data_IF_307538646635
#
_entry.id   IF_307538646635
#
_cell.length_a   1.000
_cell.length_b   1.000
_cell.length_c   1.000
_cell.angle_alpha   90.00
_cell.angle_beta   90.00
_cell.angle_gamma   90.00
#
_symmetry.space_group_name_H-M   'P 1'
#
loop_
_entity.id
_entity.type
_entity.pdbx_description
1 polymer ?
#
# COMPACT_ATOMS: atom_id res chain seq x y z
N UNK A 1 6.29 -34.70 -47.13
CA UNK A 1 7.62 -34.74 -46.34
C UNK A 1 8.15 -33.18 -45.96
N UNK A 2 8.18 -32.75 -44.54
CA UNK A 2 8.87 -31.87 -44.03
C UNK A 2 8.35 -30.29 -44.25
N UNK A 3 7.70 -29.25 -43.12
CA UNK A 3 7.29 -28.36 -42.64
C UNK A 3 8.47 -27.76 -42.48
N UNK A 4 9.00 -26.23 -42.76
CA UNK A 4 9.46 -25.52 -41.66
C UNK A 4 8.55 -23.72 -41.95
N UNK A 5 8.03 -23.72 -41.07
CA UNK A 5 6.89 -21.97 -40.97
C UNK A 5 7.55 -21.85 -39.65
N UNK A 6 8.33 -20.86 -39.47
CA UNK A 6 9.11 -19.94 -38.55
C UNK A 6 8.27 -19.33 -38.03
N UNK A 7 8.36 -20.06 -36.85
CA UNK A 7 7.81 -19.13 -35.48
C UNK A 7 8.46 -18.17 -34.94
N UNK A 8 8.71 -16.85 -33.99
CA UNK A 8 7.62 -16.46 -33.18
C UNK A 8 8.37 -14.94 -33.03
N UNK A 9 6.99 -13.69 -33.14
CA UNK A 9 6.71 -13.07 -31.51
C UNK A 9 7.67 -12.08 -30.92
N UNK A 10 7.15 -10.79 -31.70
CA UNK A 10 7.26 -9.85 -30.66
C UNK A 10 8.41 -9.34 -30.00
N UNK A 11 9.00 -8.97 -29.45
CA UNK A 11 10.40 -8.07 -28.61
C UNK A 11 9.93 -6.60 -28.05
N UNK A 12 8.20 -6.80 -28.36
CA UNK A 12 7.65 -5.15 -28.15
C UNK A 12 7.43 -4.80 -26.70
N UNK A 13 6.97 -6.31 -25.90
CA UNK A 13 6.28 -5.91 -24.41
C UNK A 13 7.70 -5.30 -23.54
N UNK A 14 8.87 -5.65 -23.48
CA UNK A 14 10.70 -5.80 -22.63
C UNK A 14 10.40 -3.95 -22.84
N UNK A 15 10.34 -3.27 -23.80
CA UNK A 15 11.33 -2.27 -23.70
C UNK A 15 9.60 -1.00 -22.93
N UNK A 16 8.83 -1.14 -22.81
CA UNK A 16 7.49 -0.91 -22.87
C UNK A 16 7.05 -0.89 -21.06
N UNK A 17 7.75 -1.83 -20.43
CA UNK A 17 7.59 -2.26 -18.99
C UNK A 17 8.69 -1.50 -17.98
N UNK A 18 10.29 -1.97 -19.22
CA UNK A 18 11.22 -1.44 -18.50
C UNK A 18 11.00 0.13 -18.63
N UNK A 19 10.60 1.13 -18.92
CA UNK A 19 10.18 2.35 -19.17
C UNK A 19 9.24 2.90 -18.19
N UNK A 20 8.13 2.14 -18.13
CA UNK A 20 7.54 2.15 -17.27
C UNK A 20 7.75 1.80 -15.59
N UNK A 21 8.51 0.73 -15.30
CA UNK A 21 9.34 0.87 -14.22
C UNK A 21 9.74 1.63 -13.44
N UNK A 22 10.96 2.96 -14.36
CA UNK A 22 12.03 3.35 -14.49
C UNK A 22 11.00 4.78 -14.26
N UNK A 23 9.72 5.28 -14.87
CA UNK A 23 8.98 6.39 -13.91
C UNK A 23 8.19 5.94 -12.74
N UNK A 24 8.15 5.02 -12.34
CA UNK A 24 7.58 4.22 -11.47
C UNK A 24 8.51 4.48 -10.30
N UNK A 25 9.64 4.41 -10.51
CA UNK A 25 10.71 4.30 -9.57
C UNK A 25 11.18 5.69 -9.58
N UNK A 26 10.51 6.99 -9.99
CA UNK A 26 10.74 8.29 -10.23
C UNK A 26 9.53 8.55 -9.23
N UNK A 27 8.64 8.58 -9.47
CA UNK A 27 6.94 8.72 -9.02
C UNK A 27 6.84 8.43 -7.77
N UNK A 28 7.60 7.33 -6.71
CA UNK A 28 7.50 6.78 -6.03
C UNK A 28 8.62 7.61 -4.67
N UNK A 29 7.67 7.69 -3.40
CA UNK A 29 8.93 8.34 -2.81
C UNK A 29 9.72 7.34 -2.03
N UNK A 30 10.84 7.67 -1.40
CA UNK A 30 12.09 6.70 -0.63
C UNK A 30 11.26 5.70 0.24
N UNK A 31 10.41 6.64 1.30
CA UNK A 31 9.78 5.31 2.22
C UNK A 31 8.57 4.22 1.26
N UNK A 32 8.00 4.62 0.40
CA UNK A 32 7.04 4.09 -0.52
C UNK A 32 8.19 2.44 -0.82
N UNK A 33 8.98 2.93 -1.55
CA UNK A 33 9.50 2.03 -2.38
C UNK A 33 10.49 1.16 -0.82
N UNK A 34 10.96 1.87 0.45
CA UNK A 34 11.18 0.40 1.16
C UNK A 34 9.95 0.05 1.75
N UNK A 35 8.64 0.50 1.95
CA UNK A 35 7.78 -0.61 2.49
C UNK A 35 7.36 -1.56 1.63
N UNK A 36 7.38 -1.01 0.10
CA UNK A 36 6.84 -2.30 -0.92
C UNK A 36 8.32 -3.64 -0.67
N UNK A 37 9.37 -3.03 -1.04
CA UNK A 37 11.12 -4.14 -0.28
C UNK A 37 10.25 -4.61 0.26
N UNK A 38 9.98 -4.35 1.60
CA UNK A 38 9.65 -5.06 2.91
C UNK A 38 8.76 -5.58 2.96
N UNK A 39 7.63 -5.48 2.48
CA UNK A 39 6.71 -6.51 2.46
C UNK A 39 7.13 -7.66 1.08
N UNK A 40 7.48 -7.07 0.62
CA UNK A 40 8.30 -8.28 -0.24
C UNK A 40 8.78 -9.48 0.48
N UNK A 41 10.07 -8.56 1.08
CA UNK A 41 10.40 -9.81 1.68
C UNK A 41 10.20 -10.49 2.68
N UNK A 42 9.08 -10.17 3.44
CA UNK A 42 8.49 -10.74 4.80
C UNK A 42 7.41 -11.50 4.25
N UNK A 43 7.36 -11.44 3.39
CA UNK A 43 6.17 -12.95 2.58
C UNK A 43 7.14 -13.80 1.33
N UNK A 44 8.42 -13.33 1.17
CA UNK A 44 8.91 -14.90 0.07
C UNK A 44 9.28 -15.39 1.32
N UNK A 45 7.95 -16.12 1.89
CA UNK A 45 9.14 -17.16 3.52
C UNK A 45 9.92 -18.09 2.59
N UNK A 46 9.86 -18.73 1.14
CA UNK A 46 11.06 -19.50 0.88
C UNK A 46 11.90 -19.05 0.71
N UNK A 47 12.48 -17.55 0.26
CA UNK A 47 13.62 -17.03 0.01
C UNK A 47 13.66 -17.21 -1.83
N UNK A 48 12.84 -17.68 -2.27
CA UNK A 48 13.58 -18.09 -3.85
C UNK A 48 13.23 -16.64 -4.86
N UNK A 49 12.94 -15.60 -4.31
CA UNK A 49 12.89 -14.29 -4.89
C UNK A 49 11.34 -14.22 -5.80
N UNK A 50 10.43 -15.04 -5.82
CA UNK A 50 9.70 -14.45 -6.52
C UNK A 50 8.21 -14.94 -5.08
N UNK A 51 6.97 -14.79 -4.86
CA UNK A 51 5.89 -14.68 -4.48
C UNK A 51 4.47 -15.78 -5.35
N UNK A 52 4.40 -17.20 -4.36
CA UNK A 52 2.96 -17.62 -4.98
C UNK A 52 1.70 -16.35 -4.59
N UNK A 53 0.71 -17.21 -4.87
CA UNK A 53 -0.30 -16.51 -4.76
C UNK A 53 -1.23 -16.29 -3.46
N UNK A 54 -0.37 -17.43 -2.48
CA UNK A 54 -1.06 -16.92 -0.92
C UNK A 54 0.05 -16.03 -1.08
N UNK A 55 0.99 -16.20 -0.50
CA UNK A 55 2.43 -15.05 -0.33
C UNK A 55 1.89 -13.55 -0.84
N UNK A 56 1.68 -13.94 -2.54
CA UNK A 56 1.48 -12.03 -3.03
C UNK A 56 -0.26 -11.74 -3.00
N UNK A 57 -1.27 -12.87 -2.06
CA UNK A 57 -2.23 -12.16 -1.49
C UNK A 57 -2.02 -11.56 -0.11
N UNK A 58 -1.30 -11.88 0.42
CA UNK A 58 -1.09 -11.80 2.25
C UNK A 58 0.18 -10.21 1.66
N UNK A 59 0.99 -10.54 0.91
CA UNK A 59 2.12 -9.04 0.52
C UNK A 59 0.67 -7.99 0.32
N UNK A 60 -0.06 -7.81 -0.31
CA UNK A 60 -1.30 -7.07 -0.88
C UNK A 60 -1.67 -6.16 0.11
N UNK A 61 -2.20 -7.44 1.26
CA UNK A 61 -3.09 -6.81 2.51
C UNK A 61 -2.17 -6.50 3.27
N UNK A 62 -1.12 -6.41 3.73
CA UNK A 62 0.39 -5.92 4.47
C UNK A 62 0.15 -4.38 3.92
N UNK A 63 0.30 -4.26 2.50
CA UNK A 63 0.57 -2.79 1.64
C UNK A 63 -1.11 -2.31 1.49
N UNK A 64 -2.02 -2.82 2.42
CA UNK A 64 -3.07 -1.70 2.59
C UNK A 64 -4.16 -2.55 1.12
N UNK A 65 -3.60 -2.97 0.37
CA UNK A 65 -4.90 -3.43 -0.46
C UNK A 65 -4.93 -4.63 -0.09
N UNK A 66 -6.49 -4.94 0.27
CA UNK A 66 -7.51 -5.91 -0.02
C UNK A 66 -8.15 -6.94 -1.35
N UNK A 67 -7.13 -7.68 -2.03
CA UNK A 67 -7.75 -7.73 -3.12
C UNK A 67 -8.50 -9.59 -3.18
N UNK A 68 -9.60 -9.32 -3.72
CA UNK A 68 -10.34 -10.75 -3.82
C UNK A 68 -9.52 -11.95 -4.55
N UNK A 69 -10.13 -12.88 -4.33
CA UNK A 69 -9.39 -14.01 -5.09
C UNK A 69 -9.27 -13.81 -6.91
N UNK A 70 -10.26 -13.21 -7.45
CA UNK A 70 -10.15 -12.65 -8.39
C UNK A 70 -8.97 -11.48 -9.30
N UNK A 71 -8.53 -10.35 -8.15
CA UNK A 71 -7.85 -9.74 -8.41
C UNK A 71 -6.85 -10.15 -8.46
N UNK A 72 -6.31 -10.67 -7.13
CA UNK A 72 -5.11 -11.87 -7.20
C UNK A 72 -4.65 -12.54 -8.45
N UNK A 73 -5.39 -13.21 -9.39
CA UNK A 73 -5.56 -13.93 -10.23
C UNK A 73 -5.40 -12.66 -11.57
N UNK A 74 -5.88 -12.22 -11.58
CA UNK A 74 -5.38 -11.42 -12.38
C UNK A 74 -3.98 -10.04 -12.61
N UNK A 75 -3.76 -10.01 -11.26
CA UNK A 75 -2.78 -10.06 -11.37
C UNK A 75 -1.33 -10.59 -11.27
N UNK A 76 -1.43 -12.10 -11.28
CA UNK A 76 -0.40 -13.00 -11.30
C UNK A 76 -0.56 -13.62 -13.50
N UNK A 77 -1.52 -13.02 -13.60
CA UNK A 77 -1.96 -13.47 -15.20
C UNK A 77 -1.45 -12.17 -16.04
N UNK A 78 -1.12 -11.01 -15.11
CA UNK A 78 -0.98 -9.57 -15.93
C UNK A 78 0.57 -9.84 -15.93
N UNK A 79 1.24 -10.01 -14.88
CA UNK A 79 3.04 -9.50 -14.36
C UNK A 79 3.86 -11.24 -14.49
N UNK A 80 2.95 -12.16 -14.49
CA UNK A 80 3.94 -13.56 -15.16
C UNK A 80 4.08 -13.79 -16.23
N UNK A 81 5.07 -13.09 -16.44
CA UNK A 81 6.16 -13.43 -18.10
C UNK A 81 6.52 -14.71 -18.62
N UNK A 82 6.68 -15.74 -17.14
CA UNK A 82 7.16 -17.26 -18.12
C UNK A 82 5.76 -18.30 -17.47
N UNK A 83 4.94 -17.76 -16.93
CA UNK A 83 3.90 -18.89 -17.27
C UNK A 83 4.29 -19.88 -15.87
N UNK A 84 4.70 -19.44 -14.73
CA UNK A 84 5.17 -20.21 -13.62
C UNK A 84 3.74 -19.95 -12.32
N UNK A 85 2.98 -19.04 -12.76
CA UNK A 85 2.24 -18.81 -11.69
C UNK A 85 2.95 -17.89 -10.65
N UNK A 86 4.16 -17.13 -10.76
CA UNK A 86 5.32 -16.82 -9.70
C UNK A 86 5.04 -15.15 -10.40
N UNK A 87 5.05 -14.16 -9.24
CA UNK A 87 5.61 -13.06 -8.83
C UNK A 87 6.96 -12.53 -8.70
N UNK A 88 7.73 -12.35 -9.72
CA UNK A 88 8.90 -12.05 -9.13
C UNK A 88 9.11 -10.54 -8.45
N UNK A 89 10.21 -9.98 -7.72
CA UNK A 89 10.46 -8.41 -7.37
C UNK A 89 9.86 -7.60 -8.08
N UNK A 90 10.26 -7.51 -9.12
CA UNK A 90 10.39 -6.37 -9.96
C UNK A 90 8.95 -6.54 -10.88
N UNK A 91 7.74 -7.36 -11.09
CA UNK A 91 6.68 -7.39 -10.89
C UNK A 91 5.88 -7.13 -9.97
N UNK A 92 6.33 -7.35 -8.68
CA UNK A 92 5.46 -7.26 -7.95
C UNK A 92 5.52 -5.57 -7.38
N UNK A 93 6.93 -5.01 -7.56
CA UNK A 93 7.05 -3.30 -7.51
C UNK A 93 6.30 -2.80 -8.21
N UNK A 94 6.30 -3.03 -9.49
CA UNK A 94 5.56 -2.31 -10.45
C UNK A 94 4.05 -2.48 -10.29
N UNK A 95 3.06 -4.02 -9.92
CA UNK A 95 1.98 -4.06 -9.62
C UNK A 95 1.61 -2.64 -8.50
N UNK A 96 2.46 -3.30 -7.20
CA UNK A 96 2.05 -2.56 -6.14
C UNK A 96 2.22 -0.89 -6.37
N UNK A 97 3.20 -0.21 -7.15
CA UNK A 97 3.60 0.79 -7.49
C UNK A 97 2.45 1.77 -8.66
N UNK A 98 2.23 1.01 -9.16
CA UNK A 98 1.40 1.27 -10.29
C UNK A 98 -0.45 1.94 -8.97
N UNK A 99 -0.56 0.92 -7.85
CA UNK A 99 -1.68 0.74 -7.36
C UNK A 99 -1.33 2.10 -6.25
N UNK A 100 -0.28 2.42 -5.77
CA UNK A 100 0.08 3.54 -4.94
C UNK A 100 0.10 4.45 -5.69
N UNK A 101 0.72 5.46 -6.64
CA UNK A 101 0.49 6.20 -7.50
C UNK A 101 -1.23 6.30 -8.25
N UNK A 102 -1.95 5.07 -8.36
CA UNK A 102 -3.07 5.83 -8.45
C UNK A 102 -4.17 5.76 -7.63
N UNK A 103 -3.55 6.05 -6.25
CA UNK A 103 -4.26 5.82 -4.79
C UNK A 103 -4.70 6.90 -4.89
N UNK A 104 -5.96 7.48 -4.25
CA UNK A 104 -6.27 8.93 -4.07
C UNK A 104 -5.93 9.15 -2.15
N UNK A 105 -5.23 9.99 -2.43
CA UNK A 105 -4.94 10.30 -1.09
C UNK A 105 -5.92 10.82 -0.32
N UNK A 106 -6.62 10.78 -0.78
CA UNK A 106 -7.78 11.09 0.69
C UNK A 106 -8.46 10.03 0.99
N UNK A 107 -8.22 8.65 0.67
CA UNK A 107 -8.77 7.23 0.78
C UNK A 107 -7.47 6.59 1.54
N UNK A 108 -6.40 7.30 1.67
CA UNK A 108 -5.01 6.97 2.54
C UNK A 108 -5.43 7.73 3.86
N UNK A 109 -5.45 9.10 4.15
CA UNK A 109 -6.24 9.65 5.31
C UNK A 109 -7.36 9.26 6.11
N UNK A 110 -8.14 8.88 5.28
CA UNK A 110 -9.60 8.15 5.68
C UNK A 110 -8.70 6.60 6.48
N UNK A 111 -7.86 6.15 5.56
CA UNK A 111 -7.96 4.57 6.55
C UNK A 111 -6.56 4.75 7.22
N UNK A 112 -6.15 6.29 7.67
CA UNK A 112 -5.04 6.43 8.66
C UNK A 112 -6.11 6.99 9.89
N UNK A 113 -7.49 7.45 9.49
CA UNK A 113 -8.82 7.86 10.34
C UNK A 113 -9.24 6.79 10.93
N UNK A 114 -9.33 5.92 10.75
CA UNK A 114 -9.74 4.46 11.11
C UNK A 114 -8.78 3.92 12.12
N UNK A 115 -7.64 3.85 11.75
CA UNK A 115 -6.10 3.22 12.65
C UNK A 115 -6.47 3.87 13.99
N UNK A 116 -6.81 5.52 14.32
CA UNK A 116 -6.92 5.99 14.87
C UNK A 116 -8.09 5.51 15.82
N UNK A 117 -9.48 6.13 15.26
CA UNK A 117 -10.80 5.14 15.71
C UNK A 117 -11.01 4.57 15.64
N UNK A 118 -10.88 3.30 16.51
CA UNK A 118 -10.48 1.86 16.48
C UNK A 118 -11.71 1.30 17.36
N UNK A 119 -12.66 2.22 18.27
CA UNK A 119 -14.09 1.99 18.60
C UNK A 119 -15.27 2.47 17.53
N UNK A 120 -15.13 2.84 16.19
CA UNK A 120 -15.54 3.27 15.06
C UNK A 120 -16.84 4.03 15.00
N UNK A 121 -16.77 5.08 16.14
CA UNK A 121 -17.51 6.06 16.66
C UNK A 121 -17.48 7.42 15.98
N UNK A 122 -16.84 7.52 14.37
CA UNK A 122 -16.60 8.42 13.95
C UNK A 122 -15.81 9.53 13.96
N UNK A 123 -15.14 9.81 15.23
CA UNK A 123 -14.23 10.55 15.70
C UNK A 123 -12.84 9.91 16.59
N UNK A 124 -11.96 10.53 16.58
CA UNK A 124 -10.66 10.69 17.47
C UNK A 124 -10.88 11.63 18.22
N UNK A 125 -10.92 10.45 20.08
CA UNK A 125 -11.40 11.34 21.23
C UNK A 125 -9.55 10.78 22.37
N UNK A 126 -9.39 11.67 22.77
CA UNK A 126 -8.22 11.47 23.62
C UNK A 126 -7.81 9.76 23.78
N UNK A 127 -8.91 9.32 24.16
CA UNK A 127 -8.14 8.06 24.61
C UNK A 127 -8.05 6.95 23.02
N UNK A 128 -8.67 7.56 21.96
CA UNK A 128 -7.53 6.75 20.77
C UNK A 128 -6.51 7.58 20.40
N UNK A 129 -6.33 8.65 20.43
CA UNK A 129 -4.70 9.34 20.57
C UNK A 129 -3.52 8.86 21.42
N UNK A 130 -4.21 8.42 22.64
CA UNK A 130 -3.47 8.42 23.59
C UNK A 130 -2.86 6.76 23.60
N UNK A 131 -3.84 5.77 22.86
CA UNK A 131 -3.52 4.31 22.57
C UNK A 131 -2.35 4.33 21.78
N UNK A 132 -2.25 5.22 20.65
CA UNK A 132 -1.81 5.38 19.18
C UNK A 132 -0.27 5.98 19.39
N UNK A 133 -0.39 6.72 20.62
CA UNK A 133 0.86 7.53 20.98
C UNK A 133 1.97 6.66 21.88
N UNK A 134 1.03 6.05 22.39
CA UNK A 134 1.95 4.85 23.08
C UNK A 134 2.46 3.44 22.32
N UNK A 135 1.27 3.19 21.42
CA UNK A 135 1.68 1.97 20.20
C UNK A 135 3.14 2.69 19.43
N UNK A 136 3.40 4.34 19.20
CA UNK A 136 4.88 4.59 18.57
C UNK A 136 6.04 4.99 19.73
N UNK A 137 5.47 4.83 20.55
CA UNK A 137 6.45 4.67 21.73
C UNK A 137 6.33 6.47 21.75
N UNK A 138 5.91 7.06 21.64
CA UNK A 138 5.94 8.68 22.26
C UNK A 138 5.43 9.34 23.42
N UNK A 139 6.29 9.74 24.11
CA UNK A 139 6.30 10.04 25.49
C UNK A 139 5.25 11.45 25.69
N UNK A 140 3.77 11.74 25.48
CA UNK A 140 3.18 12.19 25.32
C UNK A 140 2.12 12.19 26.47
N UNK A 141 2.50 13.49 27.39
CA UNK A 141 1.11 14.05 28.45
C UNK A 141 -0.22 14.02 27.84
N UNK A 142 -1.16 13.60 29.25
CA UNK A 142 -2.54 13.95 28.71
C UNK A 142 -2.92 15.03 28.46
N UNK A 143 -2.11 16.87 28.65
CA UNK A 143 -2.13 17.98 28.60
C UNK A 143 -1.89 17.91 27.01
N UNK A 144 -0.59 17.48 26.50
CA UNK A 144 0.11 17.58 25.30
C UNK A 144 -1.26 16.82 24.27
N UNK A 145 -1.84 15.70 24.47
CA UNK A 145 -2.99 15.20 23.43
C UNK A 145 -3.79 15.97 23.53
N UNK A 146 -4.77 16.49 24.42
CA UNK A 146 -5.47 17.45 24.75
C UNK A 146 -5.18 18.13 23.68
N UNK A 147 -4.03 19.23 23.89
CA UNK A 147 -3.95 20.29 23.01
C UNK A 147 -3.72 20.16 21.55
N UNK A 148 -3.34 18.83 21.43
CA UNK A 148 -3.45 18.76 20.06
C UNK A 148 -4.43 18.27 19.80
N UNK A 149 -5.84 18.28 20.68
CA UNK A 149 -7.46 18.23 19.96
C UNK A 149 -8.11 19.31 19.98
N UNK A 150 -7.81 20.03 20.70
CA UNK A 150 -7.96 21.79 21.12
C UNK A 150 -7.58 22.45 20.01
N UNK A 151 -5.95 22.15 19.27
CA UNK A 151 -6.23 23.04 17.81
C UNK A 151 -6.68 22.54 16.77
N UNK A 152 -6.94 21.50 16.67
CA UNK A 152 -8.00 21.05 15.33
C UNK A 152 -9.30 20.39 15.85
N UNK A 153 -9.77 20.71 16.65
CA UNK A 153 -11.68 20.63 17.19
C UNK A 153 -12.14 22.35 16.72
N UNK A 154 -12.61 22.05 15.43
CA UNK A 154 -13.62 23.12 14.82
C UNK A 154 -14.83 23.19 15.32
N UNK A 155 -15.50 22.19 15.75
CA UNK A 155 -16.57 22.25 16.31
C UNK A 155 -16.83 22.18 17.07
N UNK A 156 -15.77 22.30 18.35
CA UNK A 156 -15.80 22.50 19.99
C UNK A 156 -16.25 21.46 20.51
N UNK A 157 -16.40 19.83 20.19
CA UNK A 157 -17.00 18.93 20.64
C UNK A 157 -16.08 17.51 21.70
N UNK A 158 -14.81 18.30 21.93
CA UNK A 158 -13.49 17.79 22.48
C UNK A 158 -13.09 16.62 21.79
N UNK A 159 -13.33 16.19 20.37
CA UNK A 159 -12.83 14.82 19.84
C UNK A 159 -12.53 15.40 18.22
N UNK A 160 -11.62 14.68 17.09
CA UNK A 160 -11.35 15.05 15.83
C UNK A 160 -12.53 14.53 14.90
N UNK A 161 -13.29 14.69 14.57
CA UNK A 161 -14.52 14.43 13.32
C UNK A 161 -13.21 13.71 11.71
N UNK A 162 -13.71 13.02 11.22
CA UNK A 162 -13.10 12.84 9.83
C UNK A 162 -12.71 14.13 9.07
N UNK A 163 -13.30 15.36 8.95
CA UNK A 163 -13.70 16.66 8.64
C UNK A 163 -12.34 17.12 8.56
N UNK A 164 -12.13 17.39 10.29
CA UNK A 164 -10.80 18.08 10.58
C UNK A 164 -9.71 17.27 10.54
N UNK A 165 -9.62 15.96 11.03
CA UNK A 165 -8.27 15.12 10.26
C UNK A 165 -7.91 15.07 9.18
N UNK A 166 -8.68 15.65 7.98
CA UNK A 166 -8.52 15.25 6.79
C UNK A 166 -7.90 16.89 6.50
N UNK A 167 -8.32 18.10 7.39
CA UNK A 167 -7.83 19.56 7.08
C UNK A 167 -6.14 19.18 7.71
N UNK A 168 -5.72 18.54 8.71
CA UNK A 168 -4.57 18.30 9.56
C UNK A 168 -3.63 17.87 8.41
N UNK A 169 -4.30 16.28 7.77
CA UNK A 169 -3.47 15.63 6.73
C UNK A 169 -3.19 16.63 5.46
N UNK A 170 -3.95 17.48 5.41
CA UNK A 170 -3.89 18.17 3.79
C UNK A 170 -3.62 19.87 4.07
N UNK A 171 -3.47 20.49 5.16
CA UNK A 171 -2.84 21.52 5.33
C UNK A 171 -1.53 21.82 5.96
#
# INVERSE_FOLDING_TARGET
>A
MSHQNNSSVSSSGNNANKRALGNLKLELLNEQKQEIREAFSLFDMNNDGCLDYHELKVAFRALGFDLTKREVLDVIHEYDTDDRNLITYESFFQAVGERIVNRDPLDEIRRAFKLFDDDNTGKISLRNLRRVSKELGENLTDDDLRAMIDEFDLDEDGEINEQEFINICTE
#
